data_IF_237579022463
#
_entry.id   IF_237579022463
#
_cell.length_a   1.000
_cell.length_b   1.000
_cell.length_c   1.000
_cell.angle_alpha   90.00
_cell.angle_beta   90.00
_cell.angle_gamma   90.00
#
_symmetry.space_group_name_H-M   'P 1'
#
loop_
_entity.id
_entity.type
_entity.pdbx_description
1 polymer ?
#
# COMPACT_ATOMS: atom_id res chain seq x y z
N UNK A 1 25.81 -18.30 -13.37
CA UNK A 1 25.17 -16.72 -13.15
C UNK A 1 25.52 -16.22 -11.76
N UNK A 2 25.97 -15.30 -11.57
CA UNK A 2 26.11 -14.79 -10.31
C UNK A 2 24.84 -14.41 -9.44
N UNK A 3 24.76 -15.19 -7.88
CA UNK A 3 23.87 -15.19 -7.42
C UNK A 3 23.22 -14.35 -6.45
N UNK A 4 22.46 -13.48 -6.70
CA UNK A 4 22.06 -12.17 -6.11
C UNK A 4 21.20 -12.72 -4.38
N UNK A 5 22.15 -11.70 -3.54
CA UNK A 5 21.81 -12.25 -2.15
C UNK A 5 21.11 -10.70 -2.04
N UNK A 6 19.75 -11.32 -1.91
CA UNK A 6 19.01 -10.14 -1.49
C UNK A 6 18.54 -10.57 -0.34
N UNK A 7 17.62 -9.30 0.74
CA UNK A 7 16.80 -9.15 1.88
C UNK A 7 15.82 -8.56 1.85
N UNK A 8 14.88 -9.10 3.01
CA UNK A 8 13.26 -8.22 2.92
C UNK A 8 13.30 -7.74 4.56
N UNK A 9 13.61 -6.64 5.05
CA UNK A 9 13.58 -6.35 6.35
C UNK A 9 12.17 -5.89 7.24
N UNK A 10 11.11 -5.69 6.48
CA UNK A 10 10.23 -5.79 6.92
C UNK A 10 9.00 -6.52 6.45
N UNK A 11 8.28 -7.44 7.54
CA UNK A 11 6.99 -8.31 6.94
C UNK A 11 5.89 -8.84 8.54
N UNK A 12 5.06 -9.62 8.06
CA UNK A 12 4.00 -9.46 8.90
C UNK A 12 3.26 -11.00 8.37
N UNK A 13 2.79 -11.75 9.08
CA UNK A 13 2.42 -12.78 9.28
C UNK A 13 1.12 -13.10 9.97
N UNK A 14 1.19 -12.59 11.52
CA UNK A 14 -0.12 -12.99 12.25
C UNK A 14 -1.26 -12.05 12.28
N UNK A 15 -0.75 -10.96 11.80
CA UNK A 15 -1.73 -9.84 11.41
C UNK A 15 -2.50 -10.02 10.68
N UNK A 16 -2.63 -10.79 9.53
CA UNK A 16 -3.36 -11.16 8.54
C UNK A 16 -3.41 -12.68 9.02
N UNK A 17 -2.85 -13.98 9.63
CA UNK A 17 -3.26 -15.08 10.04
C UNK A 17 -2.35 -15.56 8.93
N UNK A 18 -1.57 -15.12 8.11
CA UNK A 18 -1.20 -15.89 7.09
C UNK A 18 -0.72 -17.44 7.48
N UNK A 19 -0.71 -18.44 6.58
CA UNK A 19 -0.19 -19.56 7.05
C UNK A 19 1.30 -19.53 6.49
N UNK A 20 2.39 -20.34 7.77
CA UNK A 20 4.03 -20.10 7.54
C UNK A 20 4.27 -20.91 6.39
N UNK A 21 4.21 -21.62 5.60
CA UNK A 21 4.01 -22.53 4.50
C UNK A 21 4.22 -21.65 3.49
N UNK A 22 2.99 -20.57 3.65
CA UNK A 22 2.88 -19.45 2.29
C UNK A 22 3.69 -18.48 2.26
N UNK A 23 3.80 -18.17 3.27
CA UNK A 23 5.14 -16.77 3.41
C UNK A 23 6.18 -17.34 3.19
N UNK A 24 6.74 -18.71 3.23
CA UNK A 24 8.05 -19.24 2.82
C UNK A 24 8.07 -19.92 1.74
N UNK A 25 7.06 -20.06 1.29
CA UNK A 25 6.63 -19.97 -0.47
C UNK A 25 7.15 -18.69 -1.03
N UNK A 26 6.42 -17.88 -0.77
CA UNK A 26 6.63 -16.60 -1.02
C UNK A 26 7.90 -15.89 -1.14
N UNK A 27 8.63 -16.35 0.16
CA UNK A 27 9.92 -15.82 0.50
C UNK A 27 10.96 -16.58 -1.03
N UNK A 28 10.70 -17.84 -0.94
CA UNK A 28 11.31 -18.46 -1.93
C UNK A 28 11.46 -18.26 -3.38
N UNK A 29 10.19 -17.72 -3.75
CA UNK A 29 9.23 -17.80 -5.47
C UNK A 29 10.34 -16.50 -6.04
N UNK A 30 10.51 -15.56 -4.55
CA UNK A 30 11.03 -13.98 -4.67
C UNK A 30 12.67 -14.10 -4.36
N UNK A 31 13.52 -15.39 -4.48
CA UNK A 31 14.08 -15.99 -4.11
C UNK A 31 15.17 -15.07 -2.85
N UNK A 32 14.81 -14.75 -1.66
CA UNK A 32 15.11 -13.92 -0.78
C UNK A 32 15.81 -15.11 -0.24
N UNK A 33 17.50 -14.25 0.76
CA UNK A 33 18.27 -15.18 1.10
C UNK A 33 18.43 -14.72 2.16
N UNK A 34 17.63 -13.47 2.95
CA UNK A 34 17.84 -13.43 4.24
C UNK A 34 16.39 -12.49 4.60
N UNK A 35 15.40 -12.63 5.46
CA UNK A 35 14.29 -12.00 5.75
C UNK A 35 14.34 -11.86 6.72
N UNK A 36 13.12 -10.43 7.58
CA UNK A 36 13.08 -10.53 8.83
C UNK A 36 10.92 -10.56 9.25
N UNK A 37 10.86 -10.93 9.97
CA UNK A 37 9.57 -10.95 10.76
C UNK A 37 9.33 -9.89 11.56
N UNK A 38 8.74 -9.06 11.65
CA UNK A 38 8.85 -7.86 12.13
C UNK A 38 6.86 -7.63 12.93
N UNK A 39 6.37 -8.34 13.32
CA UNK A 39 5.33 -7.92 13.83
C UNK A 39 4.94 -7.07 14.97
N UNK A 40 4.09 -6.18 14.83
CA UNK A 40 3.20 -5.53 15.83
C UNK A 40 3.03 -6.04 17.29
N UNK A 41 3.40 -5.71 18.57
CA UNK A 41 2.92 -6.21 19.81
C UNK A 41 1.89 -6.98 19.96
N UNK A 42 0.60 -6.83 19.17
CA UNK A 42 -0.76 -6.95 19.32
C UNK A 42 -0.64 -8.17 18.41
N UNK A 43 0.30 -8.59 17.79
CA UNK A 43 0.10 -9.41 17.12
C UNK A 43 1.19 -10.94 17.71
N UNK A 44 1.94 -10.49 18.50
CA UNK A 44 2.68 -12.07 19.25
C UNK A 44 3.96 -11.87 18.41
N UNK A 45 4.73 -11.13 18.36
CA UNK A 45 6.47 -11.38 17.22
C UNK A 45 6.80 -12.57 17.88
N UNK A 46 7.26 -13.02 19.03
CA UNK A 46 7.84 -14.17 19.50
C UNK A 46 7.25 -14.96 18.82
N UNK A 47 5.72 -15.83 19.04
CA UNK A 47 5.12 -16.38 18.56
C UNK A 47 4.83 -16.73 16.74
N UNK A 48 4.99 -15.19 15.87
CA UNK A 48 5.13 -15.10 14.39
C UNK A 48 6.81 -15.75 14.36
N UNK A 49 7.64 -15.65 15.13
CA UNK A 49 9.21 -15.72 14.99
C UNK A 49 9.22 -17.36 14.65
N UNK A 50 8.85 -18.05 16.09
CA UNK A 50 8.85 -19.49 16.19
C UNK A 50 8.45 -19.91 15.13
N UNK A 51 7.26 -19.77 14.97
CA UNK A 51 6.39 -20.46 13.90
C UNK A 51 7.17 -20.33 12.77
N UNK A 52 7.62 -19.56 12.07
CA UNK A 52 8.70 -19.65 10.95
C UNK A 52 10.00 -20.47 10.82
N UNK A 53 10.45 -19.94 12.26
CA UNK A 53 11.91 -20.74 12.80
C UNK A 53 12.03 -22.19 12.46
N UNK A 54 10.27 -22.98 13.00
CA UNK A 54 10.29 -24.47 12.96
C UNK A 54 10.30 -24.69 11.71
N UNK A 55 10.08 -24.25 10.42
CA UNK A 55 10.05 -24.81 9.02
C UNK A 55 10.92 -23.94 8.37
N UNK A 56 11.74 -23.06 8.23
CA UNK A 56 12.52 -22.22 8.41
C UNK A 56 13.30 -23.24 6.77
N UNK A 57 13.40 -23.17 5.74
CA UNK A 57 14.21 -23.23 4.57
C UNK A 57 15.65 -23.29 4.97
N UNK A 58 16.34 -24.64 4.09
CA UNK A 58 17.77 -24.47 4.43
C UNK A 58 18.24 -23.31 3.35
N UNK A 59 19.23 -22.36 3.52
CA UNK A 59 19.78 -21.60 2.83
C UNK A 59 19.36 -19.95 2.55
N UNK A 60 17.63 -19.92 3.53
CA UNK A 60 17.77 -18.84 3.57
C UNK A 60 17.43 -18.71 5.46
N UNK A 61 17.93 -17.36 5.40
CA UNK A 61 18.07 -17.13 7.14
C UNK A 61 16.98 -15.76 7.67
N UNK A 62 16.30 -16.27 9.09
CA UNK A 62 15.19 -15.70 9.54
C UNK A 62 15.95 -14.90 10.41
N UNK A 63 15.40 -13.37 10.08
CA UNK A 63 16.49 -12.47 11.26
C UNK A 63 14.68 -11.98 12.70
N UNK A 64 15.05 -12.24 13.64
CA UNK A 64 14.10 -11.59 14.59
C UNK A 64 13.82 -10.32 14.68
N UNK A 65 12.80 -9.87 14.41
CA UNK A 65 12.53 -8.43 14.91
C UNK A 65 11.30 -8.53 15.24
N UNK A 66 11.10 -7.10 15.46
CA UNK A 66 9.59 -6.56 15.64
C UNK A 66 9.41 -4.88 15.40
N UNK A 67 7.82 -4.92 15.18
CA UNK A 67 7.77 -3.62 14.85
C UNK A 67 6.85 -2.87 15.89
N UNK A 68 7.57 -2.45 16.70
CA UNK A 68 7.19 -1.87 17.92
C UNK A 68 6.66 -0.42 17.98
N UNK A 69 5.10 0.10 18.65
CA UNK A 69 4.52 0.91 18.84
C UNK A 69 5.22 2.16 19.79
N UNK A 70 5.58 3.19 19.33
CA UNK A 70 6.48 4.01 20.30
C UNK A 70 5.13 5.62 19.89
N UNK A 71 5.87 6.29 21.32
CA UNK A 71 5.32 7.92 20.92
C UNK A 71 5.43 8.50 19.87
N UNK A 72 6.46 8.12 18.99
CA UNK A 72 6.74 9.01 17.75
C UNK A 72 6.68 8.12 16.39
N UNK A 73 5.37 7.24 16.82
CA UNK A 73 5.14 5.89 15.38
C UNK A 73 5.74 5.08 15.27
N UNK A 74 6.14 4.31 14.67
CA UNK A 74 6.13 2.65 14.21
C UNK A 74 8.07 2.89 14.78
N UNK A 75 8.29 1.90 15.09
CA UNK A 75 10.12 1.75 14.97
C UNK A 75 10.64 0.13 15.36
N UNK A 76 11.27 0.01 13.95
CA UNK A 76 11.58 -1.33 13.31
C UNK A 76 12.79 -2.09 14.39
N UNK A 77 12.86 -2.70 15.26
CA UNK A 77 13.79 -3.22 16.23
C UNK A 77 14.24 -4.92 15.45
N UNK A 78 15.91 -4.78 15.08
CA UNK A 78 16.39 -6.33 15.17
C UNK A 78 17.25 -6.98 16.04
N UNK A 79 17.28 -8.36 16.19
CA UNK A 79 18.35 -8.68 17.42
C UNK A 79 18.94 -10.06 16.16
N UNK A 80 20.28 -10.86 16.88
CA UNK A 80 20.59 -11.76 16.37
C UNK A 80 19.67 -13.36 16.46
N UNK A 81 19.13 -12.79 17.97
CA UNK A 81 18.47 -14.08 18.33
C UNK A 81 16.39 -13.81 18.59
N UNK A 82 16.11 -14.31 19.35
CA UNK A 82 14.78 -14.34 20.24
C UNK A 82 15.01 -13.17 21.69
N UNK A 83 16.30 -12.54 22.10
CA UNK A 83 16.26 -11.91 23.47
C UNK A 83 15.57 -10.82 22.69
N UNK A 84 15.11 -9.99 21.62
CA UNK A 84 14.72 -9.20 21.54
C UNK A 84 13.22 -9.48 22.05
N UNK A 85 12.56 -10.35 22.37
CA UNK A 85 11.52 -10.55 22.76
C UNK A 85 10.84 -10.63 23.90
N UNK A 86 11.94 -10.97 24.85
CA UNK A 86 12.25 -10.84 26.28
C UNK A 86 11.58 -9.48 27.13
N UNK A 87 12.14 -8.33 26.12
CA UNK A 87 12.38 -7.22 26.62
C UNK A 87 10.72 -6.55 26.43
N UNK A 88 10.41 -6.75 27.51
CA UNK A 88 8.46 -6.55 28.07
C UNK A 88 8.19 -5.04 27.36
N UNK A 89 9.14 -4.09 27.69
CA UNK A 89 8.79 -2.79 27.39
C UNK A 89 8.78 -2.11 26.22
N UNK A 90 9.62 -3.04 25.51
CA UNK A 90 9.18 -3.04 23.86
C UNK A 90 8.14 -2.79 23.15
N UNK A 91 7.45 -3.69 24.35
CA UNK A 91 6.26 -4.39 23.76
C UNK A 91 4.84 -3.94 23.61
N UNK A 92 5.66 -2.87 25.12
CA UNK A 92 4.27 -1.60 25.44
C UNK A 92 3.89 -0.91 24.04
N UNK A 93 2.37 -0.77 24.17
CA UNK A 93 1.79 0.32 23.44
C UNK A 93 2.07 1.72 23.60
N UNK A 94 2.64 2.35 22.67
CA UNK A 94 3.19 3.64 22.86
C UNK A 94 4.09 4.06 23.74
N UNK A 95 5.18 2.79 24.13
CA UNK A 95 6.33 3.33 25.05
C UNK A 95 6.95 4.54 24.25
N UNK A 96 7.51 5.57 25.35
CA UNK A 96 8.32 6.83 24.68
C UNK A 96 9.33 6.66 24.09
N UNK A 97 9.88 7.19 22.92
CA UNK A 97 10.46 6.61 21.54
C UNK A 97 12.11 7.10 22.40
N UNK A 98 12.35 7.78 23.27
CA UNK A 98 14.03 8.28 23.63
C UNK A 98 14.11 6.93 24.90
N UNK A 99 12.88 6.30 25.42
CA UNK A 99 12.93 5.05 26.22
C UNK A 99 13.63 3.97 25.69
N UNK A 100 12.51 3.87 24.46
CA UNK A 100 12.53 2.90 23.46
C UNK A 100 13.98 2.58 23.08
N UNK A 101 14.99 3.74 22.50
CA UNK A 101 16.16 3.99 21.85
C UNK A 101 17.33 3.66 22.94
N UNK A 102 17.04 3.77 23.94
CA UNK A 102 17.83 3.92 25.25
C UNK A 102 17.97 2.23 25.15
N UNK A 103 16.76 1.73 25.74
CA UNK A 103 16.65 0.20 25.86
C UNK A 103 17.44 -0.23 24.43
N UNK A 104 17.22 -0.01 23.27
CA UNK A 104 17.99 -0.68 22.11
C UNK A 104 19.39 -0.56 22.11
N UNK A 105 19.97 0.42 22.81
CA UNK A 105 21.43 0.89 22.38
C UNK A 105 21.37 -0.31 23.73
N UNK A 106 21.90 -0.34 25.16
CA UNK A 106 22.11 -0.99 25.88
C UNK A 106 22.07 -2.26 25.82
N UNK A 107 20.50 -2.72 24.96
CA UNK A 107 20.77 -4.40 24.54
C UNK A 107 21.44 -4.83 23.56
N UNK A 108 22.11 -3.83 22.88
CA UNK A 108 22.63 -3.80 21.33
C UNK A 108 21.99 -4.05 20.15
N UNK A 109 20.59 -3.77 20.29
CA UNK A 109 20.02 -4.28 18.90
C UNK A 109 19.99 -3.32 17.90
N UNK A 110 19.26 -3.38 17.19
CA UNK A 110 19.40 -2.46 15.71
C UNK A 110 18.02 -2.38 15.70
N UNK A 111 18.18 -0.17 15.59
CA UNK A 111 16.70 -0.04 15.65
C UNK A 111 16.74 0.81 13.94
N UNK A 112 16.07 0.75 13.49
CA UNK A 112 15.43 1.55 11.98
C UNK A 112 14.08 2.01 12.23
N UNK A 113 13.89 3.65 11.62
CA UNK A 113 12.63 3.95 11.71
C UNK A 113 11.79 3.27 10.27
N UNK A 114 11.01 2.67 10.17
CA UNK A 114 9.72 2.34 8.85
C UNK A 114 9.43 3.49 8.64
N UNK A 115 9.06 3.37 7.17
CA UNK A 115 8.19 4.00 6.21
C UNK A 115 8.44 6.27 6.79
N UNK A 116 9.63 6.77 7.18
CA UNK A 116 9.84 7.69 7.69
C UNK A 116 8.63 8.90 7.71
N UNK A 117 8.05 8.63 5.82
CA UNK A 117 7.36 9.50 5.51
C UNK A 117 5.63 9.02 5.30
N UNK A 118 5.58 7.77 5.73
CA UNK A 118 4.25 6.86 5.67
C UNK A 118 3.16 7.60 6.00
N UNK A 119 1.89 6.95 6.73
CA UNK A 119 1.00 7.99 8.11
C UNK A 119 0.81 8.32 8.83
N UNK A 120 0.28 9.39 9.21
CA UNK A 120 0.19 10.59 10.50
C UNK A 120 0.21 10.32 11.74
N UNK A 121 0.40 8.73 11.74
CA UNK A 121 0.68 8.00 13.08
C UNK A 121 1.47 6.59 13.33
N UNK A 122 1.77 6.82 12.28
CA UNK A 122 2.97 5.28 12.12
C UNK A 122 4.20 6.12 11.81
N UNK A 123 4.45 7.44 11.23
CA UNK A 123 5.40 7.99 11.03
C UNK A 123 6.02 8.45 11.25
N UNK A 124 7.45 8.50 11.48
CA UNK A 124 7.97 9.32 12.36
C UNK A 124 8.09 11.09 12.08
N UNK A 125 8.44 10.85 11.17
CA UNK A 125 8.36 12.45 10.70
C UNK A 125 7.15 13.48 10.75
N UNK A 126 6.04 12.39 10.40
CA UNK A 126 4.85 13.15 10.40
C UNK A 126 4.38 13.59 11.89
N UNK A 127 4.88 12.39 12.91
CA UNK A 127 4.55 12.96 14.23
C UNK A 127 5.36 13.84 14.66
N UNK A 128 6.57 13.33 14.66
CA UNK A 128 7.79 14.39 15.76
C UNK A 128 8.17 15.72 14.70
N UNK A 129 8.35 15.41 13.32
CA UNK A 129 9.10 16.13 12.54
C UNK A 129 10.29 15.56 12.26
N UNK A 130 11.12 15.92 11.15
CA UNK A 130 11.94 15.46 10.24
C UNK A 130 13.61 16.21 11.33
N UNK A 131 13.27 16.89 11.72
CA UNK A 131 14.61 17.61 12.71
C UNK A 131 14.78 17.01 13.60
N UNK A 132 13.65 16.67 14.35
CA UNK A 132 13.73 15.62 15.86
C UNK A 132 14.25 14.33 15.06
N UNK A 133 13.33 13.94 14.46
CA UNK A 133 14.00 12.37 13.71
C UNK A 133 15.30 12.52 13.70
N UNK A 134 16.48 12.98 12.50
CA UNK A 134 17.72 13.39 12.32
C UNK A 134 18.62 13.33 13.46
N UNK A 135 17.98 14.23 14.92
CA UNK A 135 18.78 14.19 16.09
C UNK A 135 18.74 13.11 17.02
N UNK A 136 17.51 12.37 16.71
CA UNK A 136 17.21 10.98 17.40
C UNK A 136 18.07 10.06 16.63
N UNK A 137 18.57 9.69 15.11
CA UNK A 137 19.07 9.27 13.88
C UNK A 137 21.05 9.24 15.28
N UNK A 138 20.64 10.52 15.07
CA UNK A 138 22.32 11.16 15.47
C UNK A 138 22.49 10.75 16.76
N UNK A 139 21.50 10.66 17.53
CA UNK A 139 21.92 10.41 18.96
C UNK A 139 21.59 9.07 19.47
N UNK A 140 21.13 8.29 18.83
CA UNK A 140 21.07 7.01 19.20
C UNK A 140 21.65 6.15 18.37
N UNK A 141 22.34 6.22 17.14
CA UNK A 141 22.82 5.44 15.95
C UNK A 141 21.69 4.60 14.75
N UNK A 142 20.41 5.29 14.71
CA UNK A 142 19.33 4.71 14.28
C UNK A 142 19.55 4.50 12.85
N UNK A 143 18.83 3.83 12.38
CA UNK A 143 18.59 3.62 10.76
C UNK A 143 17.24 4.29 10.34
N UNK A 144 17.22 4.10 8.72
CA UNK A 144 15.83 4.56 8.11
C UNK A 144 15.35 3.25 7.62
N UNK A 145 13.91 3.18 7.33
CA UNK A 145 13.47 2.78 5.94
C UNK A 145 13.91 2.98 4.62
N UNK A 146 14.77 3.28 4.18
CA UNK A 146 15.25 3.76 2.87
C UNK A 146 14.18 4.31 1.38
N UNK A 147 13.56 2.78 1.61
CA UNK A 147 12.29 2.50 0.89
C UNK A 147 11.20 1.53 1.49
N UNK A 148 10.46 1.39 1.19
CA UNK A 148 9.12 0.69 1.89
C UNK A 148 8.19 0.17 0.57
N UNK A 149 7.64 -0.85 0.43
CA UNK A 149 7.56 -1.62 -0.46
C UNK A 149 5.46 -1.18 -0.64
N UNK A 150 5.32 -1.21 0.36
CA UNK A 150 4.03 -0.86 0.34
C UNK A 150 3.51 0.56 -0.23
N UNK A 151 4.66 1.70 0.15
CA UNK A 151 4.64 3.01 -0.36
C UNK A 151 5.11 3.21 -2.16
N UNK A 152 5.82 2.11 -2.07
CA UNK A 152 6.54 2.25 -3.53
C UNK A 152 5.57 1.27 -4.59
N UNK A 153 4.78 0.18 -4.01
CA UNK A 153 3.90 -0.33 -4.75
C UNK A 153 2.81 0.87 -5.10
N UNK A 154 2.03 1.62 -4.22
CA UNK A 154 0.93 2.85 -3.86
C UNK A 154 1.58 3.35 -5.38
N UNK A 155 2.58 3.62 -5.05
CA UNK A 155 3.17 4.88 -6.14
C UNK A 155 3.34 4.24 -7.98
N UNK A 156 3.85 3.09 -7.94
CA UNK A 156 3.59 2.60 -9.17
C UNK A 156 1.81 2.23 -9.61
N UNK A 157 0.95 2.14 -8.63
CA UNK A 157 -0.29 1.79 -8.87
C UNK A 157 -0.70 3.12 -9.82
N UNK A 158 -0.24 4.27 -9.15
CA UNK A 158 -0.77 5.39 -8.99
C UNK A 158 0.01 5.93 -10.43
N UNK A 159 0.77 5.75 -10.84
CA UNK A 159 1.60 6.37 -11.86
C UNK A 159 1.66 5.18 -13.06
N UNK A 160 1.45 3.55 -13.00
CA UNK A 160 1.68 2.39 -13.58
C UNK A 160 0.47 3.07 -14.85
N UNK A 161 0.98 2.62 -16.04
CA UNK A 161 0.46 3.23 -17.29
C UNK A 161 -1.17 2.02 -17.36
N UNK A 162 -1.64 1.58 -16.42
CA UNK A 162 -2.86 0.53 -16.86
C UNK A 162 -3.45 1.29 -15.97
N UNK A 163 -3.51 1.41 -14.34
CA UNK A 163 -4.81 1.89 -13.96
C UNK A 163 -5.31 3.20 -14.14
N UNK A 164 -4.40 4.77 -13.82
CA UNK A 164 -4.90 5.89 -14.12
C UNK A 164 -5.44 6.08 -15.60
N UNK A 165 -4.57 4.98 -16.62
CA UNK A 165 -5.33 5.15 -17.94
C UNK A 165 -6.75 4.75 -17.78
N UNK A 166 -6.98 3.93 -17.15
CA UNK A 166 -8.49 3.22 -17.37
C UNK A 166 -9.12 4.52 -16.51
N UNK A 167 -8.86 4.85 -15.62
CA UNK A 167 -9.45 6.16 -14.97
C UNK A 167 -9.61 7.11 -15.76
N UNK A 168 -8.48 7.72 -15.98
CA UNK A 168 -8.33 8.86 -17.22
C UNK A 168 -9.46 8.88 -18.60
N UNK A 169 -9.21 7.17 -18.75
CA UNK A 169 -9.83 6.78 -20.10
C UNK A 169 -11.53 6.72 -19.27
N UNK A 170 -11.78 6.25 -18.45
CA UNK A 170 -13.80 6.39 -17.90
C UNK A 170 -13.86 7.89 -17.56
N UNK A 171 -12.99 8.62 -16.94
CA UNK A 171 -13.19 10.38 -16.68
C UNK A 171 -13.37 10.59 -18.18
N UNK A 172 -12.13 10.64 -19.21
CA UNK A 172 -12.38 11.65 -20.40
C UNK A 172 -14.03 10.90 -21.16
N UNK A 173 -13.94 9.71 -21.05
CA UNK A 173 -15.64 8.69 -21.68
C UNK A 173 -17.02 9.50 -21.06
N UNK A 174 -16.95 9.79 -19.63
CA UNK A 174 -17.66 11.05 -18.52
C UNK A 174 -18.10 12.18 -19.40
N UNK A 175 -17.11 12.98 -19.83
CA UNK A 175 -16.51 14.34 -20.53
C UNK A 175 -17.03 14.69 -21.96
N UNK A 176 -16.87 13.03 -22.71
CA UNK A 176 -17.11 13.32 -23.97
C UNK A 176 -18.46 12.81 -24.25
N UNK A 177 -19.29 11.99 -23.34
CA UNK A 177 -20.49 11.38 -23.85
C UNK A 177 -21.51 12.67 -24.18
N UNK A 178 -22.00 12.37 -24.68
CA UNK A 178 -23.46 13.47 -25.14
C UNK A 178 -24.41 13.28 -24.01
N UNK A 179 -24.71 12.68 -22.93
CA UNK A 179 -26.01 11.53 -22.59
C UNK A 179 -25.02 13.19 -20.90
N UNK A 180 -23.84 12.48 -20.66
CA UNK A 180 -23.39 13.29 -19.59
C UNK A 180 -23.21 14.83 -19.54
N UNK A 181 -22.89 15.31 -21.03
CA UNK A 181 -22.73 16.61 -21.58
C UNK A 181 -24.08 16.79 -20.81
N UNK A 182 -24.93 16.68 -21.35
CA UNK A 182 -26.53 17.14 -21.36
C UNK A 182 -27.10 17.02 -20.16
N UNK A 183 -26.23 16.36 -19.28
CA UNK A 183 -27.03 16.42 -17.69
C UNK A 183 -25.74 17.03 -17.09
N UNK A 184 -25.22 17.81 -17.93
CA UNK A 184 -23.77 18.94 -17.17
C UNK A 184 -23.30 18.10 -15.68
N UNK A 185 -23.09 16.93 -15.96
CA UNK A 185 -22.00 15.90 -15.14
C UNK A 185 -20.87 16.44 -15.58
N UNK A 186 -20.57 16.49 -16.69
CA UNK A 186 -18.90 17.19 -17.34
C UNK A 186 -18.23 18.03 -16.13
N UNK A 187 -19.01 19.09 -15.86
CA UNK A 187 -18.54 20.19 -14.84
C UNK A 187 -17.87 19.55 -13.49
N UNK A 188 -18.16 17.98 -12.61
CA UNK A 188 -17.37 17.53 -11.98
C UNK A 188 -16.47 16.65 -11.92
N UNK A 189 -15.95 15.90 -13.36
CA UNK A 189 -14.72 15.07 -13.20
C UNK A 189 -13.63 15.54 -13.23
N UNK A 190 -13.22 17.46 -12.98
CA UNK A 190 -12.01 18.08 -12.44
C UNK A 190 -11.77 17.47 -11.20
N UNK A 191 -12.58 17.46 -9.90
CA UNK A 191 -12.36 17.25 -9.11
C UNK A 191 -11.42 15.60 -8.40
N UNK A 192 -12.30 15.00 -8.96
CA UNK A 192 -11.86 13.78 -9.02
C UNK A 192 -10.39 13.13 -9.44
N UNK A 193 -10.11 13.98 -10.56
CA UNK A 193 -8.68 14.25 -11.29
C UNK A 193 -7.53 14.52 -10.06
N UNK A 194 -7.86 16.07 -9.40
CA UNK A 194 -6.89 16.99 -8.59
C UNK A 194 -6.51 16.06 -7.99
N UNK A 195 -7.87 15.28 -7.33
CA UNK A 195 -7.45 14.38 -6.22
C UNK A 195 -6.64 13.34 -6.09
N UNK A 196 -6.77 12.23 -7.38
CA UNK A 196 -6.09 11.69 -7.70
C UNK A 196 -3.94 11.78 -8.03
N UNK A 197 -4.23 12.82 -8.69
CA UNK A 197 -2.97 13.81 -9.44
C UNK A 197 -2.40 13.95 -7.66
N UNK A 198 -3.04 14.76 -6.71
CA UNK A 198 -2.62 14.74 -5.52
C UNK A 198 -2.13 13.98 -4.55
N UNK A 199 -2.48 12.65 -4.67
CA UNK A 199 -2.53 11.85 -4.01
C UNK A 199 -0.97 10.86 -4.61
N UNK A 200 -1.12 10.79 -5.69
CA UNK A 200 -0.12 10.24 -6.65
C UNK A 200 1.15 11.15 -6.08
N UNK A 201 1.25 12.89 -6.50
CA UNK A 201 2.31 13.43 -6.20
C UNK A 201 3.24 13.09 -4.28
N UNK A 202 1.91 12.72 -3.64
CA UNK A 202 2.18 12.80 -2.32
C UNK A 202 2.59 11.81 -1.71
N UNK A 203 2.14 10.51 -2.66
CA UNK A 203 2.76 9.00 -2.64
C UNK A 203 4.54 9.47 -2.95
N UNK A 204 4.56 9.28 -4.07
CA UNK A 204 6.08 10.02 -4.63
C UNK A 204 6.40 10.44 -3.72
N UNK A 205 6.27 11.84 -3.59
CA UNK A 205 6.99 12.39 -2.65
C UNK A 205 7.50 11.93 -1.04
N UNK A 206 6.69 10.93 -0.63
CA UNK A 206 6.50 10.30 0.57
C UNK A 206 7.89 9.42 0.58
N UNK A 207 8.01 8.45 -0.50
CA UNK A 207 8.96 7.96 -1.17
C UNK A 207 9.94 8.20 -0.95
N UNK A 208 10.23 9.62 -1.80
CA UNK A 208 11.27 10.14 -2.39
C UNK A 208 12.13 10.80 -1.13
N UNK A 209 11.37 11.17 -0.07
CA UNK A 209 12.06 11.70 1.18
C UNK A 209 12.35 10.81 2.32
N UNK A 210 11.56 9.46 1.86
CA UNK A 210 12.35 8.62 3.19
C UNK A 210 13.63 8.04 2.52
N UNK A 211 13.97 8.17 0.70
CA UNK A 211 15.46 8.05 0.56
C UNK A 211 16.06 8.85 0.59
N UNK A 212 15.79 10.28 0.86
CA UNK A 212 16.46 11.31 0.73
C UNK A 212 16.81 11.51 2.27
N UNK A 213 15.99 10.81 3.49
CA UNK A 213 16.75 10.93 4.90
C UNK A 213 17.39 9.72 5.57
N UNK A 214 17.20 8.72 4.23
CA UNK A 214 18.07 7.16 4.46
C UNK A 214 19.40 7.69 4.27
N UNK A 215 19.88 8.24 2.91
CA UNK A 215 21.04 8.69 2.88
C UNK A 215 21.81 9.70 4.02
N UNK A 216 20.74 10.29 4.59
CA UNK A 216 21.55 11.31 5.95
C UNK A 216 21.72 9.80 7.40
N UNK A 217 21.29 9.02 7.17
CA UNK A 217 20.97 8.10 8.02
C UNK A 217 22.11 7.21 8.40
N UNK A 218 22.41 6.82 9.89
CA UNK A 218 23.97 5.83 10.29
C UNK A 218 23.71 4.49 9.50
N UNK A 219 22.73 4.22 8.94
CA UNK A 219 22.46 3.46 8.03
C UNK A 219 20.98 2.95 7.56
N UNK A 220 20.96 2.44 6.72
CA UNK A 220 19.63 1.99 5.82
C UNK A 220 19.24 0.53 5.80
N UNK A 221 17.76 0.61 6.11
CA UNK A 221 16.95 -0.63 5.74
C UNK A 221 16.21 -0.61 4.71
N UNK A 222 15.67 -1.42 4.29
CA UNK A 222 14.15 -1.99 3.18
C UNK A 222 13.16 -3.29 3.45
N UNK A 223 12.00 -2.83 3.37
CA UNK A 223 11.54 -3.65 3.91
C UNK A 223 10.07 -3.26 2.78
N UNK A 224 9.30 -4.77 2.54
CA UNK A 224 8.52 -4.73 2.33
C UNK A 224 6.72 -4.24 2.65
N UNK A 225 6.90 -4.52 4.03
CA UNK A 225 5.92 -4.04 5.24
C UNK A 225 4.81 -5.14 4.53
N UNK A 226 5.16 -6.22 3.36
CA UNK A 226 3.92 -7.31 3.68
C UNK A 226 2.92 -7.84 4.54
N UNK A 227 2.40 -7.22 4.49
CA UNK A 227 0.83 -8.12 4.91
C UNK A 227 0.37 -9.61 4.46
N UNK A 228 1.01 -9.74 3.10
CA UNK A 228 0.22 -11.04 2.37
C UNK A 228 1.15 -11.63 1.57
N UNK A 229 1.40 -12.70 0.98
CA UNK A 229 2.77 -13.31 0.81
C UNK A 229 2.68 -13.02 -0.52
N UNK A 230 1.91 -12.31 -1.21
CA UNK A 230 2.00 -11.94 -1.96
C UNK A 230 3.42 -10.31 -2.75
N UNK A 231 3.08 -10.09 -1.19
CA UNK A 231 3.50 -8.60 -1.15
C UNK A 231 4.89 -8.27 -0.99
N UNK A 232 5.65 -9.65 -0.09
CA UNK A 232 6.47 -10.11 0.50
C UNK A 232 7.56 -10.03 -0.95
N UNK A 233 8.78 -8.98 -0.67
CA UNK A 233 10.11 -8.94 -1.24
C UNK A 233 9.39 -7.97 -2.54
N UNK A 234 8.69 -7.07 -2.07
CA UNK A 234 8.67 -5.78 -3.34
C UNK A 234 9.59 -5.07 -3.10
N UNK A 235 9.84 -5.14 -1.92
CA UNK A 235 11.52 -3.84 -1.55
C UNK A 235 12.29 -4.85 -1.30
N UNK A 236 13.48 -4.70 -1.31
CA UNK A 236 14.93 -5.21 -1.09
C UNK A 236 15.99 -4.70 -1.12
N UNK A 237 16.86 -4.94 -0.40
CA UNK A 237 18.85 -5.21 -0.31
C UNK A 237 18.90 -6.01 -0.66
N UNK A 238 20.34 -5.54 -1.69
CA UNK A 238 21.41 -6.54 -2.30
C UNK A 238 22.46 -6.36 -1.31
N UNK A 239 23.23 -7.60 -1.23
CA UNK A 239 24.54 -7.62 -0.09
C UNK A 239 25.50 -8.25 -1.03
N UNK A 240 26.58 -7.54 -0.46
CA UNK A 240 27.88 -7.50 -1.27
C UNK A 240 28.21 -8.52 -1.50
N UNK A 241 28.07 -9.52 -0.35
CA UNK A 241 28.10 -11.22 -0.01
C UNK A 241 27.70 -11.79 1.03
N UNK A 242 27.75 -13.05 1.01
CA UNK A 242 26.71 -13.42 2.15
C UNK A 242 26.76 -13.66 3.56
N UNK A 243 25.93 -12.91 4.18
CA UNK A 243 26.09 -13.29 5.48
C UNK A 243 26.38 -14.62 6.35
N UNK A 244 27.14 -14.67 7.34
CA UNK A 244 27.63 -15.92 8.09
C UNK A 244 26.56 -16.15 8.89
N UNK A 245 25.78 -15.51 9.51
CA UNK A 245 24.82 -15.61 10.48
C UNK A 245 24.06 -14.27 10.84
N UNK A 246 23.21 -14.34 11.59
CA UNK A 246 22.20 -13.15 11.85
C UNK A 246 23.37 -11.72 12.20
N UNK A 247 24.31 -12.00 13.31
CA UNK A 247 24.68 -11.19 13.69
C UNK A 247 25.97 -10.26 12.63
N UNK A 248 26.22 -11.13 11.63
CA UNK A 248 27.00 -10.43 10.82
C UNK A 248 26.14 -10.03 9.89
N UNK A 249 25.05 -10.65 9.39
CA UNK A 249 24.20 -9.55 8.93
C UNK A 249 24.02 -8.60 9.52
N UNK A 250 23.49 -8.17 10.27
CA UNK A 250 23.33 -6.94 10.77
C UNK A 250 23.98 -5.68 10.74
N UNK A 251 25.43 -6.50 11.29
CA UNK A 251 26.82 -5.71 10.94
C UNK A 251 26.56 -5.12 9.53
N UNK A 252 26.70 -6.22 8.64
CA UNK A 252 26.68 -5.89 7.25
C UNK A 252 25.62 -4.67 6.92
N UNK A 253 24.71 -4.74 7.58
CA UNK A 253 23.29 -3.19 7.40
C UNK A 253 24.07 -2.35 7.83
N UNK A 254 24.80 -2.19 9.18
CA UNK A 254 25.01 -0.98 9.49
C UNK A 254 26.71 -0.39 9.36
N UNK A 255 26.98 -1.52 8.43
CA UNK A 255 28.08 -1.35 7.79
C UNK A 255 28.29 -0.47 6.48
N UNK A 256 27.28 -0.61 5.90
CA UNK A 256 26.10 -0.46 4.29
C UNK A 256 27.19 -1.59 3.58
N UNK A 257 27.47 -2.38 3.46
CA UNK A 257 27.79 -2.99 2.85
C UNK A 257 26.98 -4.14 1.73
N UNK A 258 26.42 -3.06 1.34
CA UNK A 258 24.86 -2.89 0.31
C UNK A 258 25.51 -2.75 -1.20
N UNK A 259 24.80 -3.63 -2.01
CA UNK A 259 24.63 -3.17 -3.66
C UNK A 259 23.33 -2.59 -4.31
N UNK A 260 22.37 -2.60 -3.56
CA UNK A 260 21.25 -2.35 -4.07
C UNK A 260 19.95 -2.13 -2.97
N UNK A 261 19.15 -0.72 -3.48
CA UNK A 261 18.37 -1.02 -1.86
C UNK A 261 16.84 0.27 -2.95
N UNK A 262 15.80 -0.64 -2.90
CA UNK A 262 14.62 -0.28 -3.48
C UNK A 262 13.64 -1.05 -3.72
N UNK A 263 12.88 -1.41 -4.76
CA UNK A 263 12.07 -2.15 -5.37
C UNK A 263 13.10 -3.86 -6.04
N UNK A 264 11.64 -4.82 -5.64
CA UNK A 264 12.63 -5.78 -6.49
C UNK A 264 13.11 -5.38 -7.67
N UNK A 265 13.73 -5.76 -8.49
CA UNK A 265 14.91 -5.43 -9.93
C UNK A 265 14.32 -6.83 -10.20
N UNK A 266 14.80 -8.09 -9.70
CA UNK A 266 15.00 -9.17 -10.27
C UNK A 266 13.32 -10.23 -10.40
N UNK A 267 12.85 -9.34 -9.57
CA UNK A 267 11.19 -9.98 -9.72
C UNK A 267 10.40 -10.04 -10.96
N UNK A 268 10.49 -10.90 -11.87
CA UNK A 268 9.64 -10.48 -13.32
C UNK A 268 8.27 -10.00 -13.22
N UNK A 269 8.06 -9.93 -11.85
CA UNK A 269 6.86 -9.15 -11.57
C UNK A 269 6.85 -8.23 -10.24
N UNK A 270 7.67 -7.16 -10.65
CA UNK A 270 8.17 -6.29 -9.53
C UNK A 270 7.36 -5.54 -8.75
N UNK A 271 6.16 -5.75 -9.12
CA UNK A 271 5.17 -4.56 -8.43
C UNK A 271 3.62 -5.11 -8.40
N UNK A 272 3.30 -6.05 -9.89
CA UNK A 272 2.01 -6.34 -10.37
C UNK A 272 1.53 -7.14 -9.33
N UNK A 273 1.85 -7.57 -7.70
CA UNK A 273 0.68 -8.04 -6.84
C UNK A 273 1.19 -7.92 -5.18
N UNK A 274 1.00 -6.37 -5.12
CA UNK A 274 -0.02 -6.22 -3.91
C UNK A 274 -1.65 -6.25 -4.13
N UNK A 275 -2.23 -7.12 -3.57
CA UNK A 275 -3.41 -7.61 -4.03
C UNK A 275 -4.39 -6.55 -3.91
N UNK A 276 -5.35 -6.17 -4.93
CA UNK A 276 -6.16 -5.18 -5.20
C UNK A 276 -6.99 -4.94 -3.82
N UNK A 277 -6.68 -5.87 -3.22
CA UNK A 277 -7.27 -5.38 -1.39
C UNK A 277 -6.64 -4.85 -0.81
N UNK A 278 -5.33 -5.69 -0.71
CA UNK A 278 -4.30 -4.98 0.29
C UNK A 278 -4.12 -3.42 -0.13
N UNK A 279 -4.10 -3.36 -1.31
CA UNK A 279 -3.89 -1.70 -2.48
C UNK A 279 -5.04 -0.89 -1.53
N UNK A 280 -6.30 -1.28 -1.77
CA UNK A 280 -7.54 -0.40 -1.53
C UNK A 280 -7.39 -0.27 0.23
N UNK A 281 -6.75 -0.84 0.79
CA UNK A 281 -6.57 -0.87 2.13
C UNK A 281 -6.03 0.04 2.61
N UNK A 282 -4.76 -0.07 2.25
CA UNK A 282 -3.17 1.25 2.29
C UNK A 282 -4.22 2.55 1.74
N UNK A 283 -4.80 2.21 0.16
CA UNK A 283 -5.19 3.89 -0.16
C UNK A 283 -6.69 3.97 0.60
N UNK A 284 -7.02 3.96 0.93
CA UNK A 284 -8.15 3.92 2.22
C UNK A 284 -7.50 4.59 3.49
N UNK A 285 -5.78 3.97 3.57
CA UNK A 285 -5.35 4.35 5.05
C UNK A 285 -4.61 5.60 4.58
N UNK A 286 -3.98 5.87 3.46
CA UNK A 286 -3.26 6.90 2.92
C UNK A 286 -4.44 8.32 2.62
N UNK A 287 -5.83 8.02 2.88
CA UNK A 287 -6.76 8.83 2.49
C UNK A 287 -7.64 9.32 3.40
N UNK A 288 -7.22 8.14 4.44
CA UNK A 288 -8.17 8.93 5.86
C UNK A 288 -7.62 9.83 6.75
N UNK A 289 -8.17 11.09 6.16
CA UNK A 289 -8.42 12.29 7.69
C UNK A 289 -8.71 12.10 8.67
N UNK A 290 -7.76 12.34 9.68
CA UNK A 290 -8.47 12.14 10.78
C UNK A 290 -9.86 12.94 10.90
N UNK A 291 -10.78 12.30 11.02
CA UNK A 291 -11.87 12.42 11.95
C UNK A 291 -11.11 12.70 13.83
N UNK A 292 -10.83 13.58 13.81
CA UNK A 292 -10.70 14.19 15.44
C UNK A 292 -12.12 14.25 15.75
N UNK A 293 -12.34 12.99 16.53
CA UNK A 293 -13.62 12.83 17.28
C UNK A 293 -14.59 14.44 17.79
N UNK A 294 -15.23 14.83 16.90
CA UNK A 294 -15.94 16.38 17.72
C UNK A 294 -16.81 15.64 18.11
N UNK A 295 -17.44 16.11 19.30
CA UNK A 295 -18.63 15.55 20.34
C UNK A 295 -19.68 15.02 19.05
N UNK A 296 -20.31 13.99 19.24
CA UNK A 296 -21.06 13.29 18.85
C UNK A 296 -22.54 14.58 18.40
N UNK A 297 -22.31 15.18 16.78
CA UNK A 297 -23.50 15.01 16.74
C UNK A 297 -25.25 14.08 15.85
N UNK A 298 -26.05 14.58 16.07
CA UNK A 298 -27.10 13.17 16.45
C UNK A 298 -27.40 12.77 14.84
N UNK A 299 -26.98 11.34 14.93
CA UNK A 299 -27.70 10.47 13.64
C UNK A 299 -28.85 10.74 13.17
N UNK A 300 -29.07 11.42 12.06
CA UNK A 300 -30.64 11.41 11.39
C UNK A 300 -30.42 11.92 9.73
N UNK A 301 -29.32 11.19 9.22
CA UNK A 301 -29.48 10.68 7.86
C UNK A 301 -30.61 10.22 7.53
N UNK A 302 -31.99 10.77 6.74
CA UNK A 302 -33.34 10.12 6.58
C UNK A 302 -32.79 9.06 5.74
N UNK A 303 -33.02 7.87 5.85
CA UNK A 303 -33.24 6.94 4.32
C UNK A 303 -33.79 6.82 3.77
N UNK A 304 -35.12 7.59 3.64
CA UNK A 304 -36.47 7.99 2.68
C UNK A 304 -35.85 8.83 1.71
N UNK A 305 -34.45 9.73 1.85
CA UNK A 305 -34.67 10.80 0.38
C UNK A 305 -33.25 9.96 -0.46
N UNK A 306 -32.65 8.80 -0.20
CA UNK A 306 -31.44 8.21 -1.35
C UNK A 306 -32.63 6.89 -1.64
N UNK A 307 -33.44 6.86 -1.20
CA UNK A 307 -34.83 5.59 -1.60
C UNK A 307 -34.99 5.98 -2.74
N UNK A 308 -35.82 7.83 -2.46
CA UNK A 308 -36.51 8.39 -3.37
C UNK A 308 -35.69 8.69 -4.28
N UNK A 309 -34.72 9.25 -4.35
CA UNK A 309 -33.97 9.41 -5.40
C UNK A 309 -33.76 8.57 -6.73
N UNK A 310 -33.44 6.91 -6.12
CA UNK A 310 -32.91 5.73 -6.80
C UNK A 310 -34.00 5.17 -7.58
N UNK A 311 -35.17 5.64 -6.68
CA UNK A 311 -36.97 4.96 -7.74
C UNK A 311 -37.16 6.33 -8.50
N UNK A 312 -37.10 7.30 -8.78
CA UNK A 312 -36.91 8.87 -9.71
C UNK A 312 -36.05 8.14 -10.87
N UNK A 313 -34.52 7.88 -10.25
CA UNK A 313 -33.59 7.24 -11.39
C UNK A 313 -34.28 5.85 -12.32
N UNK A 314 -34.72 4.48 -11.47
CA UNK A 314 -34.99 3.69 -11.92
C UNK A 314 -36.80 3.87 -13.00
N UNK A 315 -37.59 5.00 -12.69
CA UNK A 315 -38.32 5.40 -13.30
C UNK A 315 -38.29 6.19 -14.62
N UNK A 316 -36.95 6.89 -14.97
CA UNK A 316 -36.49 7.66 -15.96
C UNK A 316 -36.16 7.01 -17.03
N UNK A 317 -35.12 5.78 -16.50
CA UNK A 317 -34.46 5.04 -17.01
C UNK A 317 -35.76 3.72 -17.97
N UNK A 318 -36.85 3.37 -17.70
CA UNK A 318 -38.08 2.56 -17.81
C UNK A 318 -38.50 3.75 -19.05
N UNK A 319 -38.72 4.98 -18.80
CA UNK A 319 -39.80 5.63 -19.64
C UNK A 319 -39.18 6.05 -20.82
N UNK A 320 -37.69 5.86 -20.80
CA UNK A 320 -37.10 6.37 -22.00
C UNK A 320 -36.83 4.92 -23.07
N UNK A 321 -36.81 3.86 -22.03
CA UNK A 321 -36.63 2.59 -22.88
C UNK A 321 -38.17 2.52 -23.87
N UNK A 322 -39.36 2.97 -23.40
CA UNK A 322 -40.58 2.51 -23.60
C UNK A 322 -40.38 3.63 -24.68
N UNK A 323 -39.79 5.11 -24.62
CA UNK A 323 -40.33 5.57 -25.56
C UNK A 323 -39.74 5.26 -26.92
N UNK A 324 -38.09 5.40 -26.49
CA UNK A 324 -37.67 4.32 -27.64
C UNK A 324 -37.89 2.79 -28.57
N UNK A 325 -38.80 2.08 -27.64
CA UNK A 325 -39.67 1.03 -28.67
C UNK A 325 -41.13 2.01 -29.04
N UNK A 326 -41.38 3.09 -28.59
CA UNK A 326 -42.93 3.72 -29.47
C UNK A 326 -42.28 4.17 -30.86
N UNK A 327 -40.83 4.94 -30.52
CA UNK A 327 -40.78 5.69 -32.18
C UNK A 327 -40.03 4.55 -33.24
N UNK A 328 -39.55 3.05 -32.40
CA UNK A 328 -39.29 2.15 -33.36
C UNK A 328 -40.43 1.80 -34.79
N UNK A 329 -41.63 1.18 -33.14
CA UNK A 329 -42.72 1.09 -33.86
C UNK A 329 -43.49 2.02 -34.62
N UNK A 330 -43.47 3.14 -34.65
CA UNK A 330 -43.90 4.22 -35.44
C UNK A 330 -43.30 4.46 -36.72
N UNK A 331 -41.68 4.26 -36.69
CA UNK A 331 -40.86 4.31 -38.21
C UNK A 331 -41.35 3.23 -38.78
N UNK A 332 -41.91 1.94 -38.21
CA UNK A 332 -42.25 0.34 -39.18
C UNK A 332 -43.45 0.76 -39.61
N UNK A 333 -44.44 1.44 -38.82
CA UNK A 333 -46.53 1.73 -39.69
C UNK A 333 -46.31 2.62 -40.34
N UNK A 334 -44.96 3.98 -40.27
CA UNK A 334 -44.93 5.14 -41.43
C UNK A 334 -44.22 4.11 -42.95
N UNK A 335 -43.04 3.39 -42.88
CA UNK A 335 -42.53 2.86 -44.02
C UNK A 335 -43.31 1.71 -44.51
N UNK A 336 -44.72 0.79 -43.81
CA UNK A 336 -45.58 0.00 -44.45
C UNK A 336 -46.79 0.84 -45.09
N UNK A 337 -47.13 2.21 -44.43
CA UNK A 337 -47.79 2.88 -45.50
C UNK A 337 -47.04 3.89 -46.55
N UNK A 338 -46.33 3.92 -46.21
CA UNK A 338 -45.17 4.15 -47.92
C UNK A 338 -45.11 3.37 -48.71
N UNK A 339 -45.09 1.92 -48.17
CA UNK A 339 -45.01 1.19 -49.32
C UNK A 339 -46.43 1.03 -50.00
N UNK A 340 -47.31 0.53 -48.99
CA UNK A 340 -48.57 0.57 -49.69
C UNK A 340 -49.33 1.82 -50.37
N UNK A 341 -49.32 2.81 -50.48
CA UNK A 341 -49.12 4.25 -51.07
C UNK A 341 -48.25 4.04 -52.81
N UNK A 342 -46.98 4.05 -52.36
CA UNK A 342 -46.05 3.18 -53.83
C UNK A 342 -46.92 2.02 -54.93
N UNK A 343 -46.79 1.41 -53.81
CA UNK A 343 -48.19 -0.12 -54.83
C UNK A 343 -49.12 0.30 -55.02
N UNK A 344 -49.67 1.16 -54.48
CA UNK A 344 -51.23 1.53 -55.39
C UNK A 344 -50.89 3.09 -56.61
N UNK A 345 -49.75 3.44 -56.47
CA UNK A 345 -49.62 4.05 -57.27
C UNK A 345 -48.77 3.72 -58.28
N UNK A 346 -48.08 2.66 -58.87
CA UNK A 346 -47.39 1.78 -59.68
C UNK A 346 -48.53 1.33 -60.37
N UNK A 347 -49.56 1.17 -59.78
CA UNK A 347 -50.92 0.61 -60.94
C UNK A 347 -51.82 1.47 -61.71
N UNK A 348 -51.15 2.66 -61.91
CA UNK A 348 -51.43 3.82 -62.82
C UNK A 348 -51.14 4.25 -63.65
N UNK A 349 -49.91 3.68 -64.19
CA UNK A 349 -49.12 3.30 -65.77
C UNK A 349 -49.48 2.25 -66.44
#
# INVERSE_FOLDING_TARGET
MKKHIIADLHTHLNEKKIKPENWWKAAKEKKLSVIAITEHYNYKPKEAYQKLKKIQPKGIMLIAGMEARTSAGDLLIFCEDEKIYDVIELQEKGIDIEKALTIIKENNFVASFPHPYGYKYDSVCEIIGEEKTKQLMKKFGVGVEYYNGMLGSANELLFGRKFTNKIYTALNFVEKNKVTTTLKINKTTNYPRKKLEALAISTLDKVRKGMILGEKANFRTVGSDAHYPTAIGTAIIELKRKPKNEKDFLKMIKNKETLWMGPNIYSSTPIDVIGKREMFEGLTYLTKKTVLKKPSLPKKINKKWVSKRIKTIKRITKKENILKIGQKIKKTKLSKKVHELKDKLDLRK
#
